data_IF_071494542008
#
_entry.id   IF_071494542008
#
_cell.length_a   1.000
_cell.length_b   1.000
_cell.length_c   1.000
_cell.angle_alpha   90.00
_cell.angle_beta   90.00
_cell.angle_gamma   90.00
#
_symmetry.space_group_name_H-M   'P 1'
#
loop_
_entity.id
_entity.type
_entity.pdbx_description
1 polymer ?
#
# COMPACT_ATOMS: atom_id res chain seq x y z
N UNK A 1 13.46 30.30 -4.21
CA UNK A 1 12.45 29.56 -3.83
C UNK A 1 12.35 28.28 -4.49
N UNK A 2 12.58 27.09 -4.29
CA UNK A 2 12.08 25.63 -4.97
C UNK A 2 11.07 25.01 -4.69
N UNK A 3 10.75 25.25 -6.08
CA UNK A 3 8.85 25.10 -6.04
C UNK A 3 8.79 23.50 -6.03
N UNK A 4 7.91 23.72 -4.23
CA UNK A 4 8.09 21.64 -3.58
C UNK A 4 7.16 21.31 -4.40
N UNK A 5 6.50 21.78 -5.54
CA UNK A 5 5.55 21.15 -6.28
C UNK A 5 6.06 19.88 -7.17
N UNK A 6 6.76 19.02 -6.88
CA UNK A 6 7.66 17.61 -7.33
C UNK A 6 6.96 16.96 -6.36
N UNK A 7 6.73 16.85 -5.13
CA UNK A 7 6.48 15.36 -4.60
C UNK A 7 4.45 15.30 -4.55
N UNK A 8 4.01 16.04 -4.83
CA UNK A 8 2.53 16.09 -4.85
C UNK A 8 2.00 14.97 -6.34
N UNK A 9 2.53 13.85 -6.29
CA UNK A 9 2.43 13.03 -7.57
C UNK A 9 0.56 12.65 -7.29
N UNK A 10 -0.68 13.41 -7.40
CA UNK A 10 -1.58 13.58 -7.67
C UNK A 10 -1.83 12.79 -9.25
N UNK A 11 -1.49 11.47 -9.05
CA UNK A 11 -2.26 10.53 -10.47
C UNK A 11 -3.68 10.11 -10.51
N UNK A 12 -3.89 11.32 -11.57
CA UNK A 12 -5.57 11.44 -11.97
C UNK A 12 -5.67 10.00 -12.36
N UNK A 13 -4.59 8.84 -12.96
CA UNK A 13 -4.70 7.50 -13.77
C UNK A 13 -4.42 6.67 -12.62
N UNK A 14 -5.60 5.33 -13.30
CA UNK A 14 -4.72 4.47 -12.40
C UNK A 14 -3.77 3.67 -12.25
N UNK A 15 -3.23 3.43 -11.65
CA UNK A 15 -1.99 2.73 -11.63
C UNK A 15 -2.32 1.53 -11.57
N UNK A 16 -1.98 0.96 -12.37
CA UNK A 16 -2.09 -1.04 -12.44
C UNK A 16 -0.95 -1.40 -12.99
N UNK A 17 0.18 -2.20 -11.61
CA UNK A 17 0.86 -3.01 -11.12
C UNK A 17 1.21 -4.20 -12.41
N UNK A 18 2.18 -4.50 -13.04
CA UNK A 18 1.85 -6.10 -13.99
C UNK A 18 1.60 -7.09 -13.35
N UNK A 19 1.18 -7.51 -12.24
CA UNK A 19 -0.15 -8.15 -11.46
C UNK A 19 -1.24 -8.19 -11.81
N UNK A 20 -1.82 -6.75 -11.65
CA UNK A 20 -3.00 -6.34 -11.93
C UNK A 20 -3.77 -5.95 -10.95
N UNK A 21 -2.79 -5.38 -10.04
CA UNK A 21 -3.05 -5.12 -8.63
C UNK A 21 -3.42 -3.58 -8.94
N UNK A 22 -4.31 -2.56 -8.53
CA UNK A 22 -4.27 -1.22 -7.61
C UNK A 22 -3.07 -0.67 -7.31
N UNK A 23 -2.15 0.02 -7.80
CA UNK A 23 -0.69 0.89 -6.70
C UNK A 23 -0.88 2.51 -6.79
N UNK A 24 0.12 2.73 -5.36
CA UNK A 24 -0.31 3.68 -5.30
C UNK A 24 -1.34 4.42 -4.46
N UNK A 25 -2.40 3.70 -3.96
CA UNK A 25 -2.86 3.66 -2.92
C UNK A 25 -2.98 4.59 -1.65
N UNK A 26 -1.59 4.38 -1.20
CA UNK A 26 -1.43 4.24 0.19
C UNK A 26 0.22 5.10 0.53
N UNK A 27 0.09 6.15 0.56
CA UNK A 27 1.37 6.76 0.96
C UNK A 27 0.85 7.77 2.18
N UNK A 28 2.24 8.20 3.11
CA UNK A 28 2.07 8.79 4.11
C UNK A 28 1.98 10.33 3.74
N UNK A 29 0.56 10.83 4.66
CA UNK A 29 0.61 12.51 4.59
C UNK A 29 1.46 13.35 5.69
N UNK A 30 1.84 14.37 5.18
CA UNK A 30 3.12 15.25 5.58
C UNK A 30 2.37 16.45 6.55
N UNK A 31 2.37 16.34 7.10
CA UNK A 31 2.03 17.15 8.27
C UNK A 31 2.34 18.88 8.08
N UNK A 32 1.55 20.04 7.46
CA UNK A 32 1.58 21.44 6.97
C UNK A 32 1.89 20.90 5.79
N UNK A 33 1.93 20.02 4.71
CA UNK A 33 1.94 20.27 3.60
C UNK A 33 0.51 19.32 3.12
N UNK A 34 0.19 18.65 3.10
CA UNK A 34 -1.24 17.73 2.85
C UNK A 34 -2.04 18.64 3.53
N UNK A 35 -3.22 19.05 2.91
CA UNK A 35 -4.29 19.75 2.83
C UNK A 35 -5.19 19.30 3.77
N UNK A 36 -5.83 18.02 2.65
CA UNK A 36 -6.79 17.56 3.23
C UNK A 36 -6.65 15.59 3.19
N UNK A 37 -5.44 15.59 4.36
CA UNK A 37 -5.09 13.58 3.87
C UNK A 37 -6.40 12.90 4.01
N UNK A 38 -5.86 11.51 3.06
CA UNK A 38 -7.58 10.44 3.26
C UNK A 38 -7.33 10.22 4.71
N UNK A 39 -8.44 9.51 5.28
CA UNK A 39 -8.34 8.64 6.55
C UNK A 39 -7.75 7.30 6.28
N UNK A 40 -7.09 6.73 7.86
CA UNK A 40 -6.29 5.52 7.65
C UNK A 40 -5.26 6.29 8.29
N UNK A 41 -3.73 6.24 7.76
CA UNK A 41 -3.02 5.96 7.98
C UNK A 41 -2.37 7.62 8.92
N UNK A 42 -1.57 7.22 9.98
CA UNK A 42 -0.89 8.16 10.93
C UNK A 42 -0.06 9.30 9.74
N UNK A 43 -0.75 10.62 9.97
CA UNK A 43 0.44 11.48 9.39
C UNK A 43 1.76 11.53 10.22
N UNK A 44 2.77 12.20 8.99
CA UNK A 44 4.31 12.26 9.18
C UNK A 44 4.70 13.50 9.42
N UNK A 45 5.33 13.47 10.07
CA UNK A 45 6.42 15.01 9.85
C UNK A 45 7.31 15.30 8.66
N UNK A 46 7.72 16.07 8.48
CA UNK A 46 8.54 16.36 7.30
C UNK A 46 9.82 15.53 7.29
N UNK A 47 10.57 15.51 8.55
CA UNK A 47 11.54 14.84 8.71
C UNK A 47 11.58 13.29 8.69
N UNK A 48 10.78 12.71 8.37
CA UNK A 48 10.53 11.29 7.57
C UNK A 48 11.59 11.20 6.31
N UNK A 49 10.37 12.51 5.33
CA UNK A 49 11.12 12.30 4.06
C UNK A 49 12.06 13.05 3.65
N UNK A 50 12.67 14.61 4.39
CA UNK A 50 13.31 15.30 4.35
C UNK A 50 14.50 15.52 4.87
N UNK A 51 15.86 15.70 4.69
CA UNK A 51 16.65 16.05 5.00
C UNK A 51 17.09 17.44 5.52
N UNK A 52 17.43 17.40 7.01
CA UNK A 52 17.40 18.60 7.74
C UNK A 52 16.21 19.61 8.50
N UNK A 53 15.09 18.80 8.20
CA UNK A 53 13.74 19.37 8.70
C UNK A 53 13.80 19.09 10.61
N UNK A 54 12.69 19.69 10.68
CA UNK A 54 12.55 19.75 12.29
C UNK A 54 12.08 17.93 13.11
N UNK A 55 13.46 17.62 13.69
CA UNK A 55 12.66 16.27 13.74
C UNK A 55 13.74 15.17 13.63
N UNK A 56 14.49 15.82 12.22
CA UNK A 56 15.47 14.42 11.15
C UNK A 56 16.68 14.02 13.15
N UNK A 57 16.82 13.68 13.01
CA UNK A 57 17.60 12.77 14.02
C UNK A 57 19.47 12.76 13.64
N UNK A 58 19.15 13.11 12.27
CA UNK A 58 20.74 12.79 11.48
C UNK A 58 21.06 14.37 11.40
N UNK A 59 20.04 15.24 11.54
CA UNK A 59 20.69 17.18 11.00
C UNK A 59 21.67 17.23 11.21
N UNK A 60 22.28 16.83 12.48
CA UNK A 60 23.80 17.84 12.89
C UNK A 60 24.60 17.25 12.54
N UNK A 61 24.67 15.83 11.56
CA UNK A 61 25.47 15.28 10.95
C UNK A 61 25.62 15.70 9.52
N UNK A 62 24.48 16.37 8.61
CA UNK A 62 24.11 16.71 7.73
C UNK A 62 25.06 17.98 7.07
N UNK A 63 25.34 18.13 5.42
CA UNK A 63 25.78 19.54 5.43
C UNK A 63 24.84 20.15 5.26
N UNK A 64 24.59 21.45 5.11
CA UNK A 64 23.84 22.76 5.07
C UNK A 64 22.75 22.44 4.05
N UNK A 65 23.86 22.01 2.87
CA UNK A 65 23.28 22.35 1.56
C UNK A 65 22.23 21.41 1.31
N UNK A 66 22.14 20.50 2.03
CA UNK A 66 21.52 19.01 2.09
C UNK A 66 19.89 19.00 2.34
N UNK A 67 19.87 20.43 3.05
CA UNK A 67 18.16 20.65 3.80
C UNK A 67 17.44 20.64 2.48
N UNK A 68 15.88 20.00 2.67
CA UNK A 68 14.90 19.97 2.06
C UNK A 68 15.31 18.81 0.99
N UNK A 69 16.68 18.32 1.25
CA UNK A 69 16.79 17.17 0.19
C UNK A 69 15.75 15.77 0.60
N UNK A 70 15.85 15.03 -0.22
CA UNK A 70 15.29 13.52 -0.16
C UNK A 70 16.34 12.62 -0.53
N UNK A 71 16.36 11.11 -0.32
CA UNK A 71 16.99 10.00 -0.66
C UNK A 71 16.20 9.16 -1.48
N UNK A 72 16.37 9.21 -2.82
CA UNK A 72 15.70 8.13 -3.77
C UNK A 72 16.27 6.90 -4.19
N UNK A 73 15.66 5.86 -3.58
CA UNK A 73 16.08 4.28 -3.92
C UNK A 73 15.56 4.06 -4.83
N UNK A 74 16.39 3.82 -5.99
CA UNK A 74 16.08 2.84 -7.16
C UNK A 74 16.04 1.55 -7.30
N UNK A 75 14.81 0.83 -7.91
CA UNK A 75 15.42 -0.29 -8.10
C UNK A 75 14.41 -1.22 -9.46
N UNK A 76 15.19 -1.85 -10.36
CA UNK A 76 14.61 -2.12 -11.20
C UNK A 76 13.93 -3.78 -11.27
N UNK A 77 13.13 -3.81 -10.98
CA UNK A 77 12.24 -5.18 -10.71
C UNK A 77 11.43 -5.50 -11.97
N UNK A 78 11.94 -6.61 -12.67
CA UNK A 78 11.23 -7.52 -13.17
C UNK A 78 10.24 -8.74 -12.53
N UNK A 79 9.23 -8.58 -13.13
CA UNK A 79 7.82 -9.30 -12.45
C UNK A 79 8.16 -10.59 -13.76
N UNK A 80 7.46 -11.91 -12.90
CA UNK A 80 7.56 -12.77 -13.70
C UNK A 80 5.96 -13.10 -13.87
N UNK A 81 4.83 -12.00 -14.52
CA UNK A 81 3.58 -12.31 -14.49
C UNK A 81 2.87 -13.96 -14.81
N UNK A 82 3.16 -14.49 -16.07
CA UNK A 82 2.85 -16.12 -16.23
C UNK A 82 3.13 -17.03 -15.13
N UNK A 83 4.19 -17.14 -14.40
CA UNK A 83 4.40 -17.79 -13.40
C UNK A 83 3.82 -17.46 -12.38
N UNK A 84 3.57 -16.42 -11.84
CA UNK A 84 2.86 -15.99 -10.77
C UNK A 84 1.23 -16.05 -11.03
N UNK A 85 0.99 -16.13 -11.92
CA UNK A 85 -0.79 -16.58 -12.59
C UNK A 85 -0.47 -17.98 -12.45
N UNK A 86 0.47 -18.89 -12.76
CA UNK A 86 0.28 -20.32 -12.77
C UNK A 86 0.67 -20.87 -11.06
N UNK A 87 0.99 -20.24 -10.16
CA UNK A 87 1.30 -20.38 -9.25
C UNK A 87 -0.12 -20.20 -8.12
N UNK A 88 -0.51 -19.11 -8.43
CA UNK A 88 -2.08 -18.82 -7.89
C UNK A 88 -3.56 -20.49 -8.03
N UNK A 89 -2.92 -20.70 -9.32
CA UNK A 89 -3.50 -21.89 -9.75
C UNK A 89 -3.76 -23.17 -8.66
N UNK A 90 -2.24 -23.28 -8.21
CA UNK A 90 -2.06 -24.64 -7.42
C UNK A 90 -1.69 -24.75 -6.15
N UNK A 91 -1.97 -25.28 -5.29
CA UNK A 91 -3.20 -25.57 -4.99
C UNK A 91 -4.77 -23.99 -4.89
N UNK A 92 -5.56 -24.34 -5.33
CA UNK A 92 -6.35 -23.10 -4.86
C UNK A 92 -6.72 -23.13 -3.55
N UNK A 93 -7.29 -21.94 -3.02
CA UNK A 93 -7.42 -21.73 -1.44
C UNK A 93 -9.11 -22.10 -1.37
N UNK A 94 -8.91 -23.35 -0.78
CA UNK A 94 -10.87 -23.92 -0.49
C UNK A 94 -11.08 -23.65 1.19
N UNK A 95 -10.97 -22.37 1.17
CA UNK A 95 -11.49 -22.22 2.71
C UNK A 95 -13.47 -22.22 2.87
N UNK A 96 -14.00 -22.08 2.46
CA UNK A 96 -15.64 -21.66 2.25
C UNK A 96 -16.29 -22.77 1.29
N UNK A 97 -17.44 -23.66 1.74
CA UNK A 97 -17.96 -24.35 0.86
C UNK A 97 -18.30 -23.37 -0.36
N UNK A 98 -18.35 -23.97 -1.61
CA UNK A 98 -19.01 -23.26 -2.93
C UNK A 98 -18.13 -22.25 -3.10
N UNK A 99 -16.89 -22.10 -2.86
CA UNK A 99 -15.77 -21.21 -3.97
C UNK A 99 -15.13 -22.03 -5.14
N UNK A 100 -15.39 -21.72 -6.22
CA UNK A 100 -14.95 -21.92 -7.19
C UNK A 100 -13.38 -21.83 -6.89
N UNK A 101 -12.89 -22.40 -7.95
CA UNK A 101 -11.38 -22.67 -8.20
C UNK A 101 -10.71 -21.42 -8.30
N UNK A 102 -11.27 -20.76 -9.16
CA UNK A 102 -11.13 -19.83 -9.77
C UNK A 102 -11.22 -18.39 -8.66
N UNK A 103 -12.04 -18.27 -8.02
CA UNK A 103 -12.23 -17.22 -6.96
C UNK A 103 -11.58 -17.58 -5.98
N UNK A 104 -11.13 -19.24 -5.40
CA UNK A 104 -10.05 -18.94 -4.74
C UNK A 104 -8.27 -18.57 -5.13
N UNK A 105 -8.30 -18.96 -6.34
CA UNK A 105 -7.30 -18.30 -6.97
C UNK A 105 -6.95 -16.93 -7.06
N UNK A 106 -8.01 -16.15 -6.93
CA UNK A 106 -8.15 -14.54 -6.79
C UNK A 106 -8.18 -14.37 -4.60
N UNK A 107 -9.02 -14.57 -4.29
CA UNK A 107 -8.55 -14.79 -3.15
C UNK A 107 -7.35 -14.89 -2.44
N UNK A 108 -6.55 -16.69 -2.89
CA UNK A 108 -4.91 -16.07 -2.65
C UNK A 108 -4.16 -15.12 -3.11
N UNK A 109 -4.13 -14.46 -4.25
CA UNK A 109 -4.00 -13.26 -4.99
C UNK A 109 -4.15 -12.19 -3.90
N UNK A 110 -5.12 -11.69 -3.46
CA UNK A 110 -5.75 -11.24 -2.50
C UNK A 110 -4.71 -11.01 -1.12
N UNK A 111 -4.90 -12.26 -0.62
CA UNK A 111 -4.45 -12.39 0.70
C UNK A 111 -3.15 -12.33 0.72
N UNK A 112 -2.06 -12.81 -0.37
CA UNK A 112 -0.70 -12.25 -0.51
C UNK A 112 -0.36 -10.95 -0.76
N UNK A 113 -1.08 -9.98 -0.94
CA UNK A 113 -0.83 -8.52 -1.21
C UNK A 113 -1.29 -7.95 -0.30
N UNK A 114 -2.55 -8.35 0.42
CA UNK A 114 -3.09 -7.64 1.54
C UNK A 114 -4.69 -6.56 0.75
N UNK A 115 -4.56 -6.74 -0.46
CA UNK A 115 -5.45 -5.72 -1.82
C UNK A 115 -6.08 -6.81 -2.55
N UNK A 116 -7.50 -6.50 -3.15
CA UNK A 116 -7.96 -7.18 -3.99
C UNK A 116 -7.40 -6.48 -5.28
N UNK A 117 -7.15 -6.73 -6.63
CA UNK A 117 -6.71 -6.27 -8.00
C UNK A 117 -7.60 -4.92 -8.01
N UNK A 118 -8.62 -4.74 -7.89
CA UNK A 118 -9.53 -3.15 -7.61
C UNK A 118 -8.70 -2.34 -6.66
N UNK A 119 -8.13 -2.66 -5.63
CA UNK A 119 -7.70 -1.98 -4.03
C UNK A 119 -8.18 -2.05 -3.36
N UNK A 120 -9.56 -3.22 -3.23
CA UNK A 120 -10.24 -3.37 -1.73
C UNK A 120 -8.93 -3.64 -0.74
N UNK A 121 -8.88 -3.41 0.36
CA UNK A 121 -8.27 -3.58 1.55
C UNK A 121 -9.40 -4.88 2.31
N UNK A 122 -8.41 -6.05 1.99
CA UNK A 122 -8.76 -7.29 2.46
C UNK A 122 -9.02 -7.25 3.74
N UNK A 123 -8.40 -6.17 4.43
CA UNK A 123 -9.03 -5.98 5.90
C UNK A 123 -10.20 -5.15 6.34
N UNK A 124 -10.85 -5.05 5.34
CA UNK A 124 -12.50 -4.46 5.11
C UNK A 124 -13.25 -5.70 4.80
N UNK A 125 -13.11 -6.24 3.42
CA UNK A 125 -13.76 -7.27 2.84
C UNK A 125 -12.51 -8.32 2.80
N UNK A 126 -12.72 -9.21 3.41
CA UNK A 126 -11.79 -9.97 3.78
C UNK A 126 -12.01 -11.37 2.75
N UNK A 127 -13.07 -11.90 2.41
CA UNK A 127 -14.02 -12.97 1.30
C UNK A 127 -14.28 -12.62 0.04
N UNK A 128 -14.20 -11.29 -0.78
CA UNK A 128 -14.46 -10.96 -1.90
C UNK A 128 -14.26 -9.39 -2.08
N UNK A 129 -14.30 -9.35 -3.35
CA UNK A 129 -13.88 -8.04 -3.91
C UNK A 129 -14.88 -6.59 -3.49
N UNK A 130 -14.94 -5.62 -4.08
CA UNK A 130 -15.95 -4.57 -3.32
C UNK A 130 -15.06 -3.34 -4.20
N UNK A 131 -15.49 -3.29 -5.42
CA UNK A 131 -14.87 -2.34 -6.63
C UNK A 131 -15.19 -0.63 -6.20
N UNK A 132 -16.56 -0.71 -5.29
CA UNK A 132 -16.97 0.56 -4.96
C UNK A 132 -16.31 0.98 -4.02
N UNK A 133 -15.87 0.41 -2.76
CA UNK A 133 -14.88 0.21 -1.42
C UNK A 133 -13.92 0.72 -2.38
N UNK A 134 -13.13 0.13 -3.33
CA UNK A 134 -11.87 0.34 -4.11
C UNK A 134 -11.70 1.58 -4.30
N UNK A 135 -12.31 2.42 -5.27
CA UNK A 135 -12.76 3.49 -5.85
C UNK A 135 -12.86 4.62 -4.97
N UNK A 136 -13.31 4.26 -3.55
CA UNK A 136 -13.15 5.59 -2.49
C UNK A 136 -12.04 6.06 -1.82
N UNK A 137 -11.77 7.12 -2.10
CA UNK A 137 -10.35 7.71 -1.44
C UNK A 137 -10.50 7.93 0.14
N UNK A 138 -11.80 7.68 0.43
CA UNK A 138 -11.72 8.19 1.83
C UNK A 138 -12.50 6.90 2.50
N UNK A 139 -12.23 5.46 1.99
CA UNK A 139 -12.44 4.02 2.55
C UNK A 139 -11.43 2.95 2.28
N UNK A 140 -11.15 2.95 1.16
CA UNK A 140 -9.75 2.23 0.63
C UNK A 140 -8.65 2.30 2.05
N UNK A 141 -8.13 2.84 2.81
CA UNK A 141 -7.53 2.78 2.95
C UNK A 141 -7.66 3.44 4.50
N UNK A 142 -8.81 3.44 5.28
CA UNK A 142 -9.16 3.37 6.57
C UNK A 142 -9.24 2.24 7.46
N UNK A 143 -8.27 1.56 7.36
CA UNK A 143 -8.10 0.07 8.40
C UNK A 143 -6.30 0.21 9.14
N UNK A 144 -6.65 -0.85 10.24
CA UNK A 144 -5.35 -0.66 10.75
C UNK A 144 -4.63 -2.18 11.42
N UNK A 145 -5.46 -3.04 10.64
CA UNK A 145 -5.12 -4.32 11.10
C UNK A 145 -5.35 -4.79 12.65
N UNK A 146 -6.05 -3.86 13.14
CA UNK A 146 -6.15 -4.24 14.81
C UNK A 146 -7.56 -5.26 15.27
N UNK A 147 -8.16 -5.80 14.43
CA UNK A 147 -9.09 -7.13 14.45
C UNK A 147 -8.43 -7.91 14.56
N UNK A 148 -7.11 -7.96 14.11
CA UNK A 148 -6.36 -9.28 13.93
C UNK A 148 -4.79 -9.48 14.72
N UNK A 149 -5.01 -9.70 16.04
CA UNK A 149 -4.00 -9.47 16.56
C UNK A 149 -3.26 -10.92 16.77
N UNK A 150 -4.16 -11.76 17.29
CA UNK A 150 -4.09 -13.25 17.44
C UNK A 150 -4.49 -14.20 16.36
N UNK A 151 -5.08 -13.98 15.51
CA UNK A 151 -5.55 -14.65 13.98
C UNK A 151 -5.14 -13.82 12.73
N UNK A 152 -5.49 -14.29 11.75
CA UNK A 152 -5.10 -14.12 10.30
C UNK A 152 -6.33 -14.30 9.19
N UNK A 153 -7.81 -14.69 9.97
CA UNK A 153 -8.72 -14.39 9.05
C UNK A 153 -9.14 -13.69 7.86
N UNK A 154 -8.63 -12.57 8.22
CA UNK A 154 -8.83 -11.48 7.26
C UNK A 154 -8.07 -10.79 6.21
N UNK A 155 -6.44 -11.08 6.91
CA UNK A 155 -5.28 -10.54 6.46
C UNK A 155 -4.04 -11.19 7.04
N UNK A 156 -3.11 -12.49 6.31
CA UNK A 156 -2.39 -12.76 6.57
C UNK A 156 -0.56 -11.59 7.63
N UNK A 157 -0.52 -12.58 8.24
CA UNK A 157 1.14 -11.06 9.30
C UNK A 157 2.06 -11.29 7.85
N UNK A 158 1.94 -12.08 6.56
CA UNK A 158 2.86 -12.08 5.99
C UNK A 158 2.38 -11.48 4.55
N UNK A 159 1.22 -10.38 4.55
CA UNK A 159 0.49 -10.03 3.15
C UNK A 159 1.29 -8.72 2.93
N UNK A 160 1.93 -8.44 1.74
CA UNK A 160 3.18 -6.96 1.05
C UNK A 160 2.63 -5.95 1.95
N UNK A 161 1.26 -5.97 1.82
CA UNK A 161 0.76 -4.12 2.57
C UNK A 161 1.25 -4.50 3.98
N UNK A 162 0.75 -5.45 5.08
CA UNK A 162 1.29 -5.16 6.33
C UNK A 162 2.59 -5.58 6.41
N UNK A 163 3.27 -6.15 5.36
CA UNK A 163 4.82 -6.41 5.88
C UNK A 163 5.29 -5.00 5.54
N UNK A 164 4.90 -4.13 4.48
CA UNK A 164 5.59 -3.03 4.11
C UNK A 164 5.10 -1.60 5.30
N UNK A 165 3.97 -2.00 5.82
CA UNK A 165 3.61 -0.96 6.82
C UNK A 165 3.03 -1.47 7.99
N UNK A 166 4.25 -0.75 9.02
CA UNK A 166 3.85 -0.89 10.29
C UNK A 166 3.35 0.55 10.80
#
# INVERSE_FOLDING_TARGET
MVDLRLVACSISNTVIASFGFLDGVSNPSVIGFDANPPPGPKLVRADVLLAGEEGDSRAATRPDWSKDGTFLVFQYLLQLVPEFADFLRKPPIIIMPGLSPEDGSELRDAKMVGRWKSGAPIDITPLKDDPELAADPQKNNDFSFEGERDDQFRCPFAAHIRKSRD
#
